data_IF_867460100594
#
_entry.id   IF_867460100594
#
_cell.length_a   1.000
_cell.length_b   1.000
_cell.length_c   1.000
_cell.angle_alpha   90.00
_cell.angle_beta   90.00
_cell.angle_gamma   90.00
#
_symmetry.space_group_name_H-M   'P 1'
#
loop_
_entity.id
_entity.type
_entity.pdbx_description
1 polymer ?
#
# COMPACT_ATOMS: atom_id res chain seq x y z
N UNK A 1 17.11 25.72 17.31
CA UNK A 1 16.71 24.41 16.30
C UNK A 1 15.64 23.91 15.56
N UNK A 2 15.68 24.09 14.73
CA UNK A 2 14.44 23.06 13.91
C UNK A 2 15.00 21.81 13.59
N UNK A 3 14.73 20.94 14.79
CA UNK A 3 14.71 19.58 14.25
C UNK A 3 14.33 19.29 12.68
N UNK A 4 14.98 18.68 11.78
CA UNK A 4 14.74 18.03 10.87
C UNK A 4 13.81 17.02 10.64
N UNK A 5 12.57 17.81 10.56
CA UNK A 5 11.30 17.34 10.08
C UNK A 5 11.29 15.86 9.71
N UNK A 6 10.44 14.62 10.41
CA UNK A 6 10.87 13.79 9.65
C UNK A 6 10.74 13.22 7.69
N UNK A 7 11.37 13.11 7.08
CA UNK A 7 10.89 13.39 6.01
C UNK A 7 10.73 12.04 4.96
N UNK A 8 9.24 11.53 4.93
CA UNK A 8 8.94 10.32 4.95
C UNK A 8 8.89 10.45 3.03
N UNK A 9 9.49 9.09 2.76
CA UNK A 9 9.99 8.78 1.31
C UNK A 9 9.05 8.02 0.57
N UNK A 10 8.11 8.27 -0.59
CA UNK A 10 7.24 7.50 -1.39
C UNK A 10 7.67 7.09 -2.65
N UNK A 11 8.36 6.11 -3.06
CA UNK A 11 8.64 5.81 -4.48
C UNK A 11 7.39 5.06 -4.92
N UNK A 12 6.62 5.54 -5.98
CA UNK A 12 5.41 5.32 -6.47
C UNK A 12 5.45 4.51 -7.52
N UNK A 13 4.94 3.55 -8.26
CA UNK A 13 5.17 3.04 -9.60
C UNK A 13 4.61 3.68 -10.70
N UNK A 14 5.36 4.38 -11.80
CA UNK A 14 5.10 5.11 -12.67
C UNK A 14 3.67 4.55 -13.38
N UNK A 15 3.86 3.61 -13.80
CA UNK A 15 2.39 3.11 -14.57
C UNK A 15 1.12 2.89 -13.51
N UNK A 16 1.34 2.96 -12.20
CA UNK A 16 0.05 3.07 -11.78
C UNK A 16 -0.41 4.57 -11.81
N UNK A 17 -0.18 5.93 -12.46
CA UNK A 17 -0.42 7.08 -12.48
C UNK A 17 -1.37 6.82 -13.85
N UNK A 18 -2.71 6.64 -14.19
CA UNK A 18 -3.05 6.58 -15.10
C UNK A 18 -4.78 6.47 -14.73
N UNK A 19 -5.66 7.33 -15.78
CA UNK A 19 -6.98 7.58 -15.44
C UNK A 19 -7.91 6.22 -15.27
N UNK A 20 -7.21 4.97 -15.56
CA UNK A 20 -8.14 3.92 -15.63
C UNK A 20 -7.38 3.39 -14.28
N UNK A 21 -6.60 3.43 -13.07
CA UNK A 21 -6.12 3.16 -12.10
C UNK A 21 -7.43 3.06 -11.21
N UNK A 22 -7.78 1.47 -10.77
CA UNK A 22 -8.69 1.35 -9.86
C UNK A 22 -8.65 1.60 -8.76
N UNK A 23 -9.36 1.72 -7.26
CA UNK A 23 -9.08 1.14 -6.03
C UNK A 23 -8.55 -0.09 -5.55
N UNK A 24 -7.74 -0.14 -4.76
CA UNK A 24 -7.20 -0.89 -4.31
C UNK A 24 -5.92 -1.10 -2.85
N UNK A 25 -5.35 -2.20 -2.72
CA UNK A 25 -4.46 -1.91 -1.56
C UNK A 25 -3.10 -1.83 -1.86
N UNK A 26 -1.74 -1.04 -1.64
CA UNK A 26 -0.87 -0.62 -1.88
C UNK A 26 -0.15 -1.99 -1.90
N UNK A 27 0.45 -2.40 -2.28
CA UNK A 27 1.70 -3.77 -1.63
C UNK A 27 3.16 -3.04 -2.37
N UNK A 28 3.76 -3.37 -1.19
CA UNK A 28 5.07 -2.98 -1.57
C UNK A 28 6.05 -3.08 -0.04
N UNK A 29 7.21 -2.54 -0.05
CA UNK A 29 8.10 -2.60 1.28
C UNK A 29 7.89 -1.13 1.98
N UNK A 30 8.21 -1.18 3.06
CA UNK A 30 8.68 -0.11 4.61
C UNK A 30 10.32 -0.48 4.83
N UNK A 31 11.02 0.23 3.74
CA UNK A 31 12.64 -0.51 3.61
C UNK A 31 13.24 0.48 4.90
N UNK A 32 13.37 1.49 5.39
CA UNK A 32 14.03 1.89 6.31
C UNK A 32 13.10 3.63 6.87
N UNK A 33 13.20 3.73 7.87
CA UNK A 33 13.13 5.37 8.30
C UNK A 33 11.97 5.78 7.51
N UNK A 34 10.43 5.21 7.22
CA UNK A 34 9.53 6.05 6.90
C UNK A 34 9.78 6.40 5.46
N UNK A 35 10.79 5.47 4.61
CA UNK A 35 10.71 5.64 3.38
C UNK A 35 10.39 4.02 2.98
N UNK A 36 9.00 3.95 1.89
CA UNK A 36 7.99 3.36 1.70
C UNK A 36 8.03 3.34 -0.18
N UNK A 37 8.04 1.73 -0.44
CA UNK A 37 8.44 1.66 -2.14
C UNK A 37 6.92 0.77 -2.56
N UNK A 38 6.22 1.30 -3.28
CA UNK A 38 5.27 0.72 -3.76
C UNK A 38 5.62 0.21 -5.05
N UNK A 39 5.14 -1.33 -5.14
CA UNK A 39 5.50 -2.14 -6.34
C UNK A 39 4.26 -1.90 -7.25
N UNK A 40 2.65 -2.13 -6.35
CA UNK A 40 1.70 -2.46 -7.70
C UNK A 40 0.43 -1.90 -6.59
N UNK A 41 -0.53 -1.71 -7.50
CA UNK A 41 -1.94 -1.51 -6.68
C UNK A 41 -2.60 -2.53 -7.23
N UNK A 42 -3.50 -3.45 -6.12
CA UNK A 42 -4.39 -5.07 -6.22
C UNK A 42 -5.45 -4.59 -6.06
N UNK A 43 -6.04 -4.69 -7.21
CA UNK A 43 -7.88 -4.38 -6.93
C UNK A 43 -8.68 -5.62 -6.66
N UNK A 44 -9.71 -5.50 -6.79
CA UNK A 44 -10.61 -6.98 -6.80
C UNK A 44 -10.69 -7.99 -5.76
N UNK A 45 -9.32 -7.82 -4.77
CA UNK A 45 -9.29 -8.71 -3.72
C UNK A 45 -9.34 -9.08 -2.39
N UNK A 46 -9.38 -9.58 -1.63
CA UNK A 46 -9.99 -9.66 -0.28
C UNK A 46 -8.60 -9.73 0.61
N UNK A 47 -8.39 -8.85 0.87
CA UNK A 47 -7.12 -8.44 2.59
C UNK A 47 -6.45 -9.73 2.89
N UNK A 48 -7.60 -10.40 3.43
CA UNK A 48 -6.97 -11.69 4.18
C UNK A 48 -5.78 -12.58 2.33
N UNK A 49 -6.74 -12.69 1.32
CA UNK A 49 -6.45 -13.95 0.68
C UNK A 49 -5.09 -13.09 0.08
N UNK A 50 -5.11 -11.66 -0.37
CA UNK A 50 -3.88 -10.90 -0.53
C UNK A 50 -2.76 -11.22 0.77
N UNK A 51 -2.55 -10.85 1.77
CA UNK A 51 -2.09 -11.39 3.03
C UNK A 51 -1.38 -12.80 2.46
N UNK A 52 -2.22 -13.40 2.66
CA UNK A 52 -1.53 -14.66 2.57
C UNK A 52 -0.76 -15.04 1.12
N UNK A 53 -1.16 -14.76 -0.06
CA UNK A 53 -0.65 -14.89 -1.14
C UNK A 53 0.79 -14.43 -1.13
N UNK A 54 0.61 -12.89 -0.10
CA UNK A 54 2.43 -11.90 0.33
C UNK A 54 3.63 -13.24 0.84
N UNK A 55 2.39 -13.97 1.93
CA UNK A 55 2.95 -14.83 2.92
C UNK A 55 3.96 -15.82 2.46
N UNK A 56 2.74 -16.52 1.42
CA UNK A 56 2.85 -17.73 0.41
C UNK A 56 4.37 -17.63 -0.79
N UNK A 57 4.57 -15.96 -0.99
CA UNK A 57 5.32 -15.81 -2.53
C UNK A 57 6.71 -15.76 -1.09
N UNK A 58 6.87 -15.02 0.08
CA UNK A 58 7.83 -15.47 0.97
C UNK A 58 8.50 -16.60 1.28
N UNK A 59 7.80 -17.58 1.28
CA UNK A 59 8.47 -19.17 1.67
C UNK A 59 8.88 -19.32 0.42
N UNK A 60 8.73 -19.51 -0.78
CA UNK A 60 8.80 -19.95 -2.06
C UNK A 60 10.29 -19.76 -2.26
N UNK A 61 10.97 -20.19 -2.16
CA UNK A 61 12.69 -20.38 -2.34
C UNK A 61 13.08 -20.68 -3.84
N UNK A 62 11.84 -20.99 -4.61
CA UNK A 62 12.07 -21.02 -6.25
C UNK A 62 11.85 -19.83 -6.90
N UNK A 63 11.10 -19.19 -7.19
CA UNK A 63 10.40 -18.16 -7.70
C UNK A 63 11.91 -17.00 -8.08
N UNK A 64 11.55 -16.02 -8.73
CA UNK A 64 12.22 -14.78 -8.93
C UNK A 64 12.16 -14.30 -8.01
N UNK A 65 11.21 -14.10 -7.10
CA UNK A 65 11.30 -13.02 -5.77
C UNK A 65 12.16 -13.35 -4.55
N UNK A 66 13.01 -15.06 -4.65
CA UNK A 66 14.16 -14.93 -4.26
C UNK A 66 14.97 -14.24 -4.28
N UNK A 67 15.13 -13.34 -5.31
CA UNK A 67 16.33 -12.34 -5.63
C UNK A 67 15.57 -10.78 -5.26
N UNK A 68 14.48 -10.71 -4.93
CA UNK A 68 14.06 -9.53 -4.46
C UNK A 68 13.98 -9.73 -2.86
N UNK A 69 14.03 -10.44 -2.08
CA UNK A 69 14.14 -11.13 -0.97
C UNK A 69 15.57 -10.12 -0.23
N UNK A 70 16.48 -10.73 -1.21
CA UNK A 70 17.81 -10.09 -0.78
C UNK A 70 18.15 -9.00 -1.24
N UNK A 71 17.49 -8.22 -2.16
CA UNK A 71 17.32 -6.61 -2.26
C UNK A 71 17.06 -5.74 -1.46
N UNK A 72 15.61 -6.67 -1.28
CA UNK A 72 14.45 -5.28 -0.54
C UNK A 72 14.82 -5.91 0.89
N UNK A 73 15.27 -6.94 1.29
CA UNK A 73 14.97 -7.26 2.76
C UNK A 73 14.46 -7.76 4.03
N UNK A 74 13.10 -7.62 3.12
CA UNK A 74 11.88 -8.27 3.79
C UNK A 74 10.88 -8.30 2.16
N UNK A 75 9.88 -9.50 3.10
CA UNK A 75 8.41 -9.49 1.88
C UNK A 75 8.08 -8.64 1.88
N UNK A 76 7.57 -7.90 0.65
CA UNK A 76 6.60 -7.15 0.77
C UNK A 76 5.11 -6.87 1.50
N UNK A 77 4.20 -6.29 2.07
CA UNK A 77 3.35 -6.60 2.60
C UNK A 77 2.42 -5.35 2.37
N UNK A 78 1.10 -5.26 2.95
CA UNK A 78 0.04 -4.54 2.69
C UNK A 78 0.45 -3.14 3.01
N UNK A 79 0.57 -2.10 2.61
CA UNK A 79 0.85 -0.56 2.71
C UNK A 79 -0.04 0.70 3.13
N UNK A 80 -1.26 -0.44 2.69
CA UNK A 80 -2.48 1.12 2.78
C UNK A 80 -3.48 0.38 1.43
N UNK A 81 -3.98 1.25 1.41
CA UNK A 81 -4.98 1.58 -0.04
C UNK A 81 -5.06 2.73 -0.78
N UNK A 82 -5.38 2.92 -1.83
CA UNK A 82 -5.37 3.52 -3.54
C UNK A 82 -7.05 3.98 -3.00
N UNK A 83 -7.59 4.61 -2.86
CA UNK A 83 -9.03 5.29 -3.55
C UNK A 83 -8.97 5.97 -4.56
N UNK A 84 -10.32 5.67 -5.21
CA UNK A 84 -10.50 6.48 -6.34
C UNK A 84 -12.05 7.47 -5.58
N UNK A 85 -12.48 8.32 -6.59
CA UNK A 85 -13.57 9.08 -6.57
C UNK A 85 -14.90 8.57 -7.01
N UNK A 86 -14.41 7.69 -7.88
CA UNK A 86 -15.46 6.69 -8.39
C UNK A 86 -16.06 5.27 -7.18
N UNK A 87 -14.85 5.74 -6.17
CA UNK A 87 -14.70 3.98 -5.40
C UNK A 87 -15.86 5.06 -4.15
N UNK A 88 -16.09 6.37 -3.91
CA UNK A 88 -16.63 6.88 -2.92
C UNK A 88 -18.09 7.05 -3.64
N UNK A 89 -18.23 7.50 -5.11
CA UNK A 89 -19.44 7.72 -5.13
C UNK A 89 -20.31 6.51 -5.89
N UNK A 90 -19.41 5.34 -6.31
CA UNK A 90 -20.07 4.59 -6.67
C UNK A 90 -20.76 2.97 -6.05
N UNK A 91 -21.56 2.15 -6.59
CA UNK A 91 -22.25 1.44 -6.28
C UNK A 91 -21.27 -0.42 -5.87
N UNK A 92 -19.80 -0.31 -6.19
CA UNK A 92 -18.75 -1.18 -5.64
C UNK A 92 -18.18 -0.68 -3.91
N UNK A 93 -18.82 -0.95 -2.99
CA UNK A 93 -18.28 -0.22 -1.53
C UNK A 93 -16.65 -0.09 -1.61
N UNK A 94 -16.41 0.93 -1.25
CA UNK A 94 -15.13 1.70 -0.68
C UNK A 94 -14.54 0.47 -0.47
N UNK A 95 -13.23 0.49 -0.91
CA UNK A 95 -12.17 -0.14 -0.24
C UNK A 95 -11.58 0.06 1.57
N UNK A 96 -12.33 1.34 1.66
CA UNK A 96 -12.53 1.68 3.07
C UNK A 96 -12.58 0.78 3.63
N UNK A 97 -13.76 0.27 3.27
CA UNK A 97 -14.77 -0.47 4.54
C UNK A 97 -15.08 -1.87 3.58
N UNK A 98 -13.54 -2.30 3.05
CA UNK A 98 -13.89 -3.78 3.12
C UNK A 98 -12.68 -4.50 4.17
N UNK A 99 -13.57 -5.74 4.19
CA UNK A 99 -12.90 -6.34 5.60
C UNK A 99 -11.71 -6.24 6.01
N UNK A 100 -11.63 -6.66 7.20
CA UNK A 100 -10.42 -6.50 7.88
C UNK A 100 -9.26 -5.20 8.06
N UNK A 101 -9.99 -4.74 6.90
CA UNK A 101 -9.16 -2.94 6.51
C UNK A 101 -8.97 -2.09 7.47
N UNK A 102 -10.07 -2.23 8.49
CA UNK A 102 -9.79 -1.38 9.39
C UNK A 102 -9.41 -1.22 11.10
N UNK A 103 -9.54 -2.91 10.83
CA UNK A 103 -8.53 -2.92 11.95
C UNK A 103 -7.22 -3.00 11.88
N UNK A 104 -6.53 -3.67 10.70
CA UNK A 104 -5.55 -4.02 9.86
C UNK A 104 -4.19 -1.96 9.92
N UNK A 105 -5.70 -1.10 9.68
CA UNK A 105 -5.38 0.25 9.70
C UNK A 105 -5.20 0.83 11.54
N UNK A 106 -5.97 -0.02 12.17
CA UNK A 106 -5.00 0.71 13.66
C UNK A 106 -4.24 -0.60 14.53
N UNK A 107 -3.76 -1.38 13.63
CA UNK A 107 -2.77 -2.11 14.34
C UNK A 107 -1.13 -2.28 13.45
N UNK A 108 -1.88 -1.87 12.23
CA UNK A 108 -0.08 -1.76 11.24
C UNK A 108 0.71 -0.02 11.87
N UNK A 109 2.22 -0.49 12.01
CA UNK A 109 2.78 0.19 11.93
C UNK A 109 2.93 1.73 11.12
N UNK A 110 2.68 1.45 9.87
CA UNK A 110 2.59 2.57 8.86
C UNK A 110 1.00 2.02 8.05
N UNK A 111 -0.17 2.94 7.73
CA UNK A 111 -0.78 2.34 7.38
C UNK A 111 -1.27 3.94 6.34
N UNK A 112 -0.93 4.29 4.47
CA UNK A 112 -1.17 4.97 4.28
C UNK A 112 -2.33 4.95 3.07
N UNK A 113 -3.12 6.15 2.95
CA UNK A 113 -4.24 6.13 2.51
C UNK A 113 -3.87 6.95 1.34
N UNK A 114 -4.05 7.00 0.12
CA UNK A 114 -3.73 7.58 -1.10
C UNK A 114 -5.20 8.13 -2.24
N UNK A 115 -5.80 9.00 -2.11
CA UNK A 115 -6.64 9.62 -2.43
C UNK A 115 -6.21 9.83 -4.24
N UNK A 116 -7.06 9.35 -5.39
CA UNK A 116 -6.33 10.40 -6.49
C UNK A 116 -7.64 10.85 -6.66
N UNK A 117 -7.08 12.15 -6.49
CA UNK A 117 -8.36 13.09 -7.42
C UNK A 117 -9.11 13.61 -8.61
N UNK A 118 -9.86 14.24 -8.42
CA UNK A 118 -10.13 14.08 -10.23
C UNK A 118 -9.27 14.76 -11.47
N UNK A 119 -8.40 15.59 -10.83
CA UNK A 119 -7.17 15.70 -11.96
C UNK A 119 -5.99 14.58 -11.91
N UNK A 120 -6.03 13.08 -11.35
CA UNK A 120 -5.17 12.79 -11.00
C UNK A 120 -3.97 12.64 -10.31
N UNK A 121 -3.92 13.83 -9.45
CA UNK A 121 -3.20 14.40 -8.68
C UNK A 121 -3.54 13.32 -7.31
N UNK A 122 -2.50 12.23 -6.69
CA UNK A 122 -2.36 11.95 -5.14
C UNK A 122 -2.54 12.79 -3.84
N UNK A 123 -3.33 12.53 -3.76
CA UNK A 123 -3.63 13.07 -1.99
C UNK A 123 -3.37 12.07 -1.21
N UNK A 124 -2.19 12.18 -0.16
CA UNK A 124 -1.98 11.43 0.71
C UNK A 124 -2.51 12.10 2.30
N UNK A 125 -2.56 10.35 2.84
CA UNK A 125 -3.36 10.55 4.64
C UNK A 125 -2.10 9.30 5.06
N UNK A 126 -1.25 9.88 6.01
CA UNK A 126 -0.39 8.90 6.53
C UNK A 126 -1.50 8.96 8.08
N UNK A 127 -0.76 7.44 8.85
CA UNK A 127 -1.16 7.08 10.50
C UNK A 127 0.13 6.31 10.93
N UNK A 128 0.39 6.90 12.04
CA UNK A 128 2.05 6.00 12.54
C UNK A 128 1.00 5.71 13.54
N UNK A 129 1.26 4.11 13.86
CA UNK A 129 0.77 3.74 15.49
C UNK A 129 2.26 3.95 16.15
N UNK A 130 2.59 4.55 17.02
CA UNK A 130 3.51 4.36 18.14
C UNK A 130 3.20 3.21 19.27
N UNK A 131 3.36 2.52 19.11
CA UNK A 131 3.64 1.32 20.38
C UNK A 131 4.40 2.33 21.62
#
# INVERSE_FOLDING_TARGET
MNTPGAVSKIFWPAHVCTPRTKAGFLVGWNIRSFTTCIAAVISDVKLNDLESTLSALSTDTSSSFVYMGKVCGAPPIVLGVLTTLYDTNGEGGSILNAEGVADKRKTANLWMTIQLQSNNMPFLSIRYSTE
#
